data_IF_853068864109
#
_entry.id   IF_853068864109
#
_cell.length_a   1.000
_cell.length_b   1.000
_cell.length_c   1.000
_cell.angle_alpha   90.00
_cell.angle_beta   90.00
_cell.angle_gamma   90.00
#
_symmetry.space_group_name_H-M   'P 1'
#
loop_
_entity.id
_entity.type
_entity.pdbx_description
1 polymer ?
#
# COMPACT_ATOMS: atom_id res chain seq x y z
N UNK A 1 0.91 -6.45 8.35
CA UNK A 1 0.78 -5.35 6.74
C UNK A 1 1.78 -5.11 5.95
N UNK A 2 2.19 -5.42 4.66
CA UNK A 2 2.86 -4.95 4.24
C UNK A 2 2.36 -4.11 3.00
N UNK A 3 2.60 -2.85 2.79
CA UNK A 3 2.07 -2.13 1.79
C UNK A 3 3.45 -1.13 0.94
N UNK A 4 3.20 -1.49 -0.37
CA UNK A 4 4.29 -1.16 -1.20
C UNK A 4 3.46 -0.10 -2.18
N UNK A 5 4.31 1.49 -2.66
CA UNK A 5 3.81 2.35 -3.15
C UNK A 5 4.55 2.47 -4.71
N UNK A 6 3.95 2.33 -5.77
CA UNK A 6 3.91 2.98 -6.71
C UNK A 6 3.58 4.01 -7.29
N UNK A 7 4.86 5.12 -7.13
CA UNK A 7 4.43 6.07 -7.83
C UNK A 7 4.19 6.26 -9.21
N UNK A 8 3.56 7.26 -9.77
CA UNK A 8 3.10 7.64 -10.94
C UNK A 8 4.29 7.12 -11.97
N UNK A 9 3.99 6.56 -13.28
CA UNK A 9 4.63 5.64 -14.19
C UNK A 9 5.56 4.28 -13.36
N UNK A 10 4.65 3.52 -12.63
CA UNK A 10 4.81 2.07 -12.71
C UNK A 10 6.48 1.29 -12.95
N UNK A 11 6.85 1.24 -11.80
CA UNK A 11 7.99 0.06 -11.98
C UNK A 11 7.30 -1.11 -11.64
N UNK A 12 7.10 -1.85 -13.10
CA UNK A 12 6.51 -3.04 -12.97
C UNK A 12 7.12 -4.16 -12.65
N UNK A 13 8.26 -4.13 -12.47
CA UNK A 13 9.33 -4.60 -11.86
C UNK A 13 9.06 -4.97 -10.34
N UNK A 14 8.97 -3.72 -9.55
CA UNK A 14 8.80 -3.61 -8.14
C UNK A 14 7.31 -5.04 -7.73
N UNK A 15 6.52 -4.68 -8.68
CA UNK A 15 5.17 -5.38 -8.48
C UNK A 15 5.39 -6.77 -9.10
N UNK A 16 6.11 -6.95 -9.65
CA UNK A 16 6.27 -8.60 -10.56
C UNK A 16 7.33 -9.03 -9.13
N UNK A 17 8.16 -8.52 -8.53
CA UNK A 17 8.63 -9.39 -7.61
C UNK A 17 7.95 -9.28 -6.11
N UNK A 18 7.00 -8.36 -5.61
CA UNK A 18 5.83 -9.13 -4.97
C UNK A 18 4.97 -10.63 -5.14
N UNK A 19 4.47 -9.90 -6.18
CA UNK A 19 3.50 -11.16 -7.21
C UNK A 19 4.31 -12.33 -6.78
N UNK A 20 5.53 -12.87 -6.86
CA UNK A 20 6.16 -14.18 -7.25
C UNK A 20 6.89 -14.16 -5.71
N UNK A 21 6.90 -13.43 -4.81
CA UNK A 21 7.09 -13.47 -3.80
C UNK A 21 5.83 -13.75 -2.67
N UNK A 22 4.41 -13.55 -3.37
CA UNK A 22 3.26 -13.24 -2.69
C UNK A 22 2.77 -14.06 -1.16
N UNK A 23 3.10 -15.72 -1.66
CA UNK A 23 3.01 -16.39 -1.04
C UNK A 23 3.81 -16.94 0.15
N UNK A 24 5.20 -16.23 -0.05
CA UNK A 24 5.78 -15.85 0.77
C UNK A 24 5.46 -15.44 2.33
N UNK A 25 5.31 -13.93 1.47
CA UNK A 25 4.50 -13.19 2.72
C UNK A 25 3.04 -13.89 3.00
N UNK A 26 2.02 -13.76 2.62
CA UNK A 26 0.84 -14.33 3.35
C UNK A 26 1.16 -15.41 3.63
N UNK A 27 2.13 -16.42 3.63
CA UNK A 27 2.43 -17.94 4.30
C UNK A 27 3.28 -17.85 5.81
N UNK A 28 3.61 -15.87 5.88
CA UNK A 28 4.18 -15.45 7.44
C UNK A 28 3.33 -14.79 7.81
N UNK A 29 2.14 -14.69 7.61
CA UNK A 29 1.12 -13.80 8.21
C UNK A 29 1.13 -12.08 8.08
N UNK A 30 1.65 -11.87 6.71
CA UNK A 30 1.21 -10.59 6.00
C UNK A 30 0.53 -10.21 5.32
N UNK A 31 0.07 -9.68 4.99
CA UNK A 31 -1.26 -9.21 4.07
C UNK A 31 -0.10 -8.02 3.06
N UNK A 32 -0.16 -8.22 1.55
CA UNK A 32 0.13 -7.44 0.70
C UNK A 32 -0.91 -6.22 0.30
N UNK A 33 -0.41 -5.00 0.21
CA UNK A 33 -1.04 -4.23 -0.51
C UNK A 33 -0.37 -3.53 -1.40
N UNK A 34 -1.10 -3.07 -2.44
CA UNK A 34 -0.02 -2.60 -3.70
C UNK A 34 -1.11 -0.78 -3.48
N UNK A 35 -0.48 0.38 -3.10
CA UNK A 35 -0.86 1.88 -3.40
C UNK A 35 -0.27 2.75 -4.30
N UNK A 36 -0.87 3.25 -5.27
CA UNK A 36 -0.89 4.45 -6.14
C UNK A 36 -2.48 5.57 -6.10
N UNK A 37 -1.71 6.38 -6.78
CA UNK A 37 -2.23 7.63 -7.27
C UNK A 37 -3.42 7.85 -8.16
N UNK A 38 -3.44 5.99 -8.88
CA UNK A 38 -3.99 5.74 -9.93
C UNK A 38 -5.53 5.50 -9.72
N UNK A 39 -6.22 6.39 -10.90
CA UNK A 39 -8.19 6.21 -10.36
C UNK A 39 -8.08 4.17 -10.18
N UNK A 40 -9.16 3.97 -9.22
CA UNK A 40 -9.63 2.58 -9.04
C UNK A 40 -9.46 1.85 -10.47
N UNK A 41 -10.60 2.26 -11.56
CA UNK A 41 -10.69 2.06 -13.03
C UNK A 41 -9.62 1.22 -13.65
N UNK A 42 -8.26 2.23 -13.63
CA UNK A 42 -7.22 2.02 -14.30
C UNK A 42 -6.17 0.76 -13.51
N UNK A 43 -6.19 1.24 -12.04
CA UNK A 43 -5.63 0.37 -11.23
C UNK A 43 -6.58 -1.29 -11.36
N UNK A 44 -7.63 -1.00 -11.76
CA UNK A 44 -7.90 -2.57 -11.84
C UNK A 44 -7.84 -3.10 -12.82
N UNK A 45 -7.59 -2.52 -13.91
CA UNK A 45 -7.39 -2.89 -15.86
C UNK A 45 -5.78 -3.15 -15.21
N UNK A 46 -5.25 -2.89 -15.01
CA UNK A 46 -3.51 -2.99 -14.02
C UNK A 46 -3.07 -4.28 -13.41
N UNK A 47 -4.17 -4.20 -12.30
CA UNK A 47 -3.78 -5.81 -11.83
C UNK A 47 -4.37 -7.02 -12.55
N UNK A 48 -5.39 -7.01 -13.44
CA UNK A 48 -5.67 -7.98 -14.20
C UNK A 48 -4.61 -8.04 -15.52
N UNK A 49 -4.36 -7.15 -15.92
CA UNK A 49 -3.41 -7.19 -17.04
C UNK A 49 -1.54 -7.76 -16.52
N UNK A 50 -1.59 -7.62 -15.45
CA UNK A 50 -0.17 -7.94 -14.68
C UNK A 50 -0.73 -9.53 -13.83
N UNK A 51 -1.96 -9.67 -13.57
CA UNK A 51 -1.81 -10.72 -12.72
C UNK A 51 -0.94 -10.72 -11.67
N UNK A 52 -2.01 -9.58 -11.01
CA UNK A 52 -1.31 -9.45 -9.62
C UNK A 52 -2.07 -10.13 -8.39
N UNK A 53 -1.73 -11.01 -7.68
CA UNK A 53 -2.68 -11.36 -6.42
C UNK A 53 -3.30 -10.56 -5.26
N UNK A 54 -2.38 -9.45 -5.19
CA UNK A 54 -2.35 -8.85 -3.63
C UNK A 54 -3.23 -7.72 -4.32
N UNK A 55 -4.40 -6.57 -2.96
CA UNK A 55 -4.98 -5.83 -3.12
C UNK A 55 -4.75 -4.67 -3.54
N UNK A 56 -5.51 -4.00 -4.38
CA UNK A 56 -5.13 -2.13 -4.67
C UNK A 56 -5.55 -1.22 -3.96
N UNK A 57 -4.95 0.11 -3.33
CA UNK A 57 -5.21 1.21 -3.21
C UNK A 57 -5.50 2.43 -3.81
N UNK A 58 -6.14 2.58 -4.02
CA UNK A 58 -6.10 4.16 -5.16
C UNK A 58 -6.38 5.12 -3.72
N UNK A 59 -5.58 6.15 -4.55
CA UNK A 59 -5.58 7.29 -3.00
C UNK A 59 -5.01 8.68 -4.45
N UNK A 60 -6.25 8.92 -4.97
CA UNK A 60 -6.40 10.15 -6.30
C UNK A 60 -6.02 11.46 -5.72
N UNK A 61 -6.12 11.90 -4.70
CA UNK A 61 -6.07 12.55 -4.10
C UNK A 61 -5.09 11.99 -2.99
N UNK A 62 -3.26 12.36 -3.76
CA UNK A 62 -2.38 11.84 -2.92
C UNK A 62 -2.17 12.22 -1.35
N UNK A 63 -3.52 12.26 -0.39
CA UNK A 63 -2.97 12.58 0.98
C UNK A 63 -2.17 11.73 1.64
N UNK A 64 -2.59 10.41 1.32
CA UNK A 64 -2.27 9.28 2.50
C UNK A 64 -0.85 8.87 1.56
N UNK A 65 -0.14 9.06 0.43
CA UNK A 65 0.73 8.53 0.15
C UNK A 65 1.88 9.72 0.80
N UNK A 66 1.41 11.06 0.35
CA UNK A 66 2.22 12.14 1.11
C UNK A 66 2.37 12.09 2.47
N UNK A 67 1.26 11.81 3.36
CA UNK A 67 1.86 10.94 5.09
C UNK A 67 2.84 10.49 4.70
N UNK A 68 2.90 9.10 4.54
CA UNK A 68 3.66 7.84 4.60
C UNK A 68 5.48 8.90 3.71
N UNK A 69 5.08 9.46 3.33
CA UNK A 69 5.84 9.72 2.37
C UNK A 69 6.64 11.12 2.99
N UNK A 70 6.33 11.93 4.02
CA UNK A 70 6.45 12.90 4.46
C UNK A 70 6.58 14.05 3.64
N UNK A 71 5.21 14.37 2.94
CA UNK A 71 5.42 15.14 1.95
C UNK A 71 5.50 15.56 0.75
N UNK A 72 6.57 14.50 0.53
CA UNK A 72 7.04 14.49 -0.89
C UNK A 72 6.31 12.67 -1.63
N UNK A 73 6.03 13.77 -3.15
CA UNK A 73 5.66 12.23 -4.13
C UNK A 73 7.28 11.96 -4.51
N UNK A 74 7.59 11.05 -4.12
CA UNK A 74 9.40 10.63 -4.70
C UNK A 74 8.75 9.84 -5.60
N UNK A 75 9.41 9.96 -6.84
CA UNK A 75 10.02 9.31 -8.10
C UNK A 75 10.54 8.10 -7.42
N UNK A 76 10.99 7.79 -6.49
CA UNK A 76 11.47 6.39 -6.51
C UNK A 76 10.77 5.41 -5.58
N UNK A 77 10.35 4.13 -5.64
CA UNK A 77 9.21 2.88 -5.67
C UNK A 77 9.89 3.44 -4.09
N UNK A 78 8.97 3.58 -3.13
CA UNK A 78 9.11 2.85 -1.47
C UNK A 78 8.01 2.12 -1.11
N UNK A 79 9.07 1.11 0.08
CA UNK A 79 7.88 0.00 1.11
C UNK A 79 7.50 0.21 1.87
N UNK A 80 6.68 0.22 2.67
CA UNK A 80 6.02 0.47 4.10
C UNK A 80 5.74 -0.47 4.84
N UNK A 81 6.17 -1.31 6.24
CA UNK A 81 6.02 -2.45 6.52
C UNK A 81 5.02 -2.05 7.75
N UNK A 82 4.23 -2.27 8.28
CA UNK A 82 3.62 -2.03 9.10
C UNK A 82 3.10 -3.52 9.83
N UNK A 83 3.88 -3.32 11.41
CA UNK A 83 3.40 -4.55 12.22
C UNK A 83 2.01 -3.83 12.37
N UNK A 84 1.52 -5.65 12.77
CA UNK A 84 0.07 -5.76 13.03
C UNK A 84 -0.16 -5.44 14.06
N UNK A 85 -0.25 -3.74 14.07
CA UNK A 85 -1.02 -3.39 15.09
C UNK A 85 -2.24 -4.26 15.49
N UNK A 86 -2.26 -5.35 16.61
CA UNK A 86 -4.03 -5.70 17.14
C UNK A 86 -3.38 -4.42 18.22
N UNK A 87 -4.73 -3.48 17.99
CA UNK A 87 -4.77 -2.75 18.74
C UNK A 87 -6.08 -3.21 19.92
N UNK A 88 -5.35 -3.67 20.44
CA UNK A 88 -5.68 -4.25 22.00
C UNK A 88 -4.68 -3.55 23.15
N UNK A 89 -4.48 -2.25 23.25
CA UNK A 89 -3.94 -1.73 24.28
C UNK A 89 -4.29 -0.06 24.74
N UNK A 90 -5.34 0.26 24.96
CA UNK A 90 -5.23 1.78 25.85
C UNK A 90 -6.32 2.37 24.75
N UNK A 91 -7.00 2.94 25.58
CA UNK A 91 -8.50 3.91 25.08
C UNK A 91 -7.36 5.07 24.43
N UNK A 92 -6.35 5.29 24.79
CA UNK A 92 -5.33 6.59 24.55
C UNK A 92 -5.24 6.75 22.76
N UNK A 93 -5.27 5.36 21.82
CA UNK A 93 -5.13 5.64 20.67
C UNK A 93 -6.24 5.88 20.04
N UNK A 94 -7.20 5.88 20.44
CA UNK A 94 -8.55 6.17 19.78
C UNK A 94 -8.83 7.41 19.41
N UNK A 95 -8.40 8.18 20.41
CA UNK A 95 -8.13 9.95 20.58
C UNK A 95 -7.59 10.54 19.27
N UNK A 96 -6.58 9.74 19.07
CA UNK A 96 -5.63 9.76 17.11
C UNK A 96 -6.26 10.16 15.98
N UNK A 97 -7.19 8.86 16.15
CA UNK A 97 -7.63 8.70 14.97
C UNK A 97 -9.00 9.39 14.80
N UNK A 98 -9.63 9.79 15.46
CA UNK A 98 -10.97 10.63 15.21
C UNK A 98 -10.85 11.78 14.98
N UNK A 99 -9.74 12.41 14.93
CA UNK A 99 -9.41 13.79 15.18
C UNK A 99 -8.47 14.16 13.18
N UNK A 100 -8.68 13.27 12.56
CA UNK A 100 -8.26 13.18 11.58
C UNK A 100 -9.40 12.68 10.48
N UNK A 101 -10.06 12.12 10.75
CA UNK A 101 -11.14 12.25 10.33
C UNK A 101 -12.68 13.12 10.03
#
# INVERSE_FOLDING_TARGET
>A
VTLFCLPIAGCTKQACAYRDAYDKFTGTGYDVYCLSADEPGEQGKWKNKKILPYDFLSDPKPTFILALDAGTIKSSPSHFVFPRVVLWTSLACLILFESIF
#
